data_IF_561300977366
#
_entry.id   IF_561300977366
#
_cell.length_a   1.000
_cell.length_b   1.000
_cell.length_c   1.000
_cell.angle_alpha   90.00
_cell.angle_beta   90.00
_cell.angle_gamma   90.00
#
_symmetry.space_group_name_H-M   'P 1'
#
loop_
_entity.id
_entity.type
_entity.pdbx_description
1 polymer ?
#
# COMPACT_ATOMS: atom_id res chain seq x y z
N UNK A 1 -20.70 1.18 11.53
CA UNK A 1 -19.43 1.60 10.97
C UNK A 1 -19.45 0.75 8.97
N UNK A 2 -19.16 1.32 8.22
CA UNK A 2 -18.91 1.09 7.32
C UNK A 2 -17.52 0.75 6.57
N UNK A 3 -17.84 -0.12 5.82
CA UNK A 3 -16.74 -0.67 5.00
C UNK A 3 -16.30 0.06 3.65
N UNK A 4 -15.21 0.88 3.69
CA UNK A 4 -14.97 1.93 2.57
C UNK A 4 -13.47 1.06 1.88
N UNK A 5 -13.64 0.46 0.66
CA UNK A 5 -12.63 -0.17 -0.22
C UNK A 5 -12.53 0.72 -1.72
N UNK A 6 -11.26 0.82 -1.42
CA UNK A 6 -10.91 1.91 -2.90
C UNK A 6 -9.83 1.22 -3.77
N UNK A 7 -9.51 0.89 -4.82
CA UNK A 7 -9.22 0.29 -6.01
C UNK A 7 -8.00 1.32 -6.42
N UNK A 8 -7.18 1.13 -6.55
CA UNK A 8 -5.82 1.70 -7.31
C UNK A 8 -4.90 1.02 -8.05
N UNK A 9 -5.31 1.35 -9.48
CA UNK A 9 -4.33 0.80 -10.53
C UNK A 9 -3.24 1.13 -11.30
N UNK A 10 -2.43 0.59 -11.37
CA UNK A 10 -1.08 0.87 -12.41
C UNK A 10 -0.65 -0.13 -13.42
N UNK A 11 -0.15 0.06 -14.53
CA UNK A 11 0.55 -0.77 -15.44
C UNK A 11 1.97 -0.84 -14.77
N UNK A 12 2.63 -1.69 -15.21
CA UNK A 12 4.26 -1.78 -14.84
C UNK A 12 4.64 -2.56 -15.78
N UNK A 13 5.87 -2.15 -16.51
CA UNK A 13 6.41 -2.69 -17.77
C UNK A 13 7.45 -3.42 -16.89
N UNK A 14 7.44 -4.28 -16.41
CA UNK A 14 8.34 -5.12 -15.36
C UNK A 14 7.41 -6.52 -15.37
N UNK A 15 8.49 -7.73 -15.27
CA UNK A 15 7.72 -9.09 -14.49
C UNK A 15 6.95 -9.23 -13.92
N UNK A 16 6.20 -9.85 -13.57
CA UNK A 16 5.07 -9.92 -11.72
C UNK A 16 6.11 -10.65 -10.59
N UNK A 17 6.71 -11.25 -11.49
CA UNK A 17 7.69 -11.56 -10.01
C UNK A 17 8.71 -10.71 -9.41
N UNK A 18 9.40 -9.51 -10.42
CA UNK A 18 9.99 -8.51 -10.40
C UNK A 18 9.70 -7.39 -9.34
N UNK A 19 7.86 -7.43 -9.75
CA UNK A 19 7.17 -5.92 -8.77
C UNK A 19 6.58 -7.04 -7.89
N UNK A 20 6.27 -8.07 -7.87
CA UNK A 20 5.86 -8.51 -6.49
C UNK A 20 7.24 -8.58 -5.53
N UNK A 21 8.03 -8.72 -6.18
CA UNK A 21 9.25 -8.80 -5.40
C UNK A 21 9.68 -7.59 -4.31
N UNK A 22 9.50 -6.37 -5.06
CA UNK A 22 9.66 -5.22 -4.57
C UNK A 22 8.79 -4.40 -3.90
N UNK A 23 7.34 -4.90 -4.30
CA UNK A 23 6.58 -4.07 -3.09
C UNK A 23 5.62 -5.11 -2.78
N UNK A 24 6.19 -6.19 -2.00
CA UNK A 24 5.83 -7.69 -1.18
C UNK A 24 7.26 -6.75 -0.12
N UNK A 25 8.28 -6.13 -0.30
CA UNK A 25 9.50 -5.60 1.00
C UNK A 25 8.90 -4.79 1.47
N UNK A 26 8.19 -4.86 2.13
CA UNK A 26 7.68 -3.06 3.21
C UNK A 26 8.62 -2.30 3.65
N UNK A 27 10.02 -2.96 3.57
CA UNK A 27 11.17 -1.74 4.15
C UNK A 27 11.64 -1.15 3.05
N UNK A 28 11.12 -1.16 1.99
CA UNK A 28 11.36 -0.58 0.49
C UNK A 28 10.01 0.49 0.12
N UNK A 29 9.14 0.33 1.02
CA UNK A 29 7.92 1.31 0.61
C UNK A 29 8.68 2.83 0.97
N UNK A 30 9.03 3.14 1.58
CA UNK A 30 9.54 4.44 1.51
C UNK A 30 10.08 5.00 -0.09
N UNK A 31 10.56 4.27 -0.81
CA UNK A 31 11.23 4.30 -1.74
C UNK A 31 10.05 5.23 -2.79
N UNK A 32 9.03 4.51 -2.58
CA UNK A 32 7.96 5.03 -3.79
C UNK A 32 6.78 5.60 -3.10
N UNK A 33 6.68 5.34 -1.97
CA UNK A 33 5.15 5.97 -1.27
C UNK A 33 4.87 7.31 -0.89
N UNK A 34 5.83 7.88 -0.51
CA UNK A 34 5.86 9.15 -0.18
C UNK A 34 5.83 9.32 0.94
N UNK A 35 5.17 10.66 1.64
CA UNK A 35 5.12 10.75 3.31
C UNK A 35 5.63 10.87 4.53
N UNK A 36 7.17 10.73 3.95
CA UNK A 36 8.00 10.62 4.78
C UNK A 36 8.07 9.30 5.49
N UNK A 37 7.64 8.73 5.20
CA UNK A 37 7.78 7.10 5.26
C UNK A 37 8.87 6.48 5.73
N UNK A 38 8.64 6.00 7.11
CA UNK A 38 10.27 5.25 7.45
C UNK A 38 9.80 3.69 8.00
N UNK A 39 9.99 2.29 7.87
CA UNK A 39 9.73 1.09 8.00
C UNK A 39 10.66 0.47 8.42
N UNK A 40 10.15 -0.21 9.80
CA UNK A 40 11.23 -1.00 10.63
C UNK A 40 11.00 -2.26 10.64
N UNK A 41 11.49 -3.50 9.98
CA UNK A 41 11.18 -4.54 10.41
C UNK A 41 11.15 -5.19 11.97
N UNK A 42 9.95 -5.75 12.12
CA UNK A 42 10.37 -6.22 13.79
C UNK A 42 10.46 -7.87 13.90
N UNK A 43 9.96 -8.42 12.66
CA UNK A 43 10.55 -10.39 12.37
C UNK A 43 11.83 -10.35 11.77
N UNK A 44 12.96 -11.16 12.02
CA UNK A 44 13.78 -11.21 11.74
C UNK A 44 13.33 -12.28 10.30
N UNK A 45 14.41 -12.25 9.10
CA UNK A 45 14.23 -13.28 7.94
C UNK A 45 13.31 -12.95 6.83
N UNK A 46 13.30 -13.63 5.63
CA UNK A 46 12.60 -13.42 4.59
C UNK A 46 11.21 -13.13 5.11
N UNK A 47 10.66 -11.61 4.22
CA UNK A 47 8.98 -11.82 4.14
C UNK A 47 8.28 -12.80 4.23
N UNK A 48 7.13 -13.32 4.97
CA UNK A 48 6.37 -14.46 4.81
C UNK A 48 4.87 -13.65 6.05
N UNK A 49 3.65 -14.32 5.94
CA UNK A 49 2.93 -14.36 6.82
C UNK A 49 3.15 -14.02 8.15
N UNK A 50 2.56 -13.37 8.76
CA UNK A 50 3.09 -13.22 10.24
C UNK A 50 3.98 -12.23 10.94
N UNK A 51 4.76 -11.61 9.46
CA UNK A 51 6.05 -11.05 9.08
C UNK A 51 5.50 -9.44 9.69
N UNK A 52 6.11 -8.83 10.85
CA UNK A 52 5.57 -7.75 11.64
C UNK A 52 6.44 -6.36 11.15
N UNK A 53 6.04 -5.25 11.10
CA UNK A 53 6.88 -4.01 11.03
C UNK A 53 6.29 -3.12 11.26
N UNK A 54 6.83 -2.08 12.05
CA UNK A 54 6.62 -0.77 12.49
C UNK A 54 6.52 0.44 11.65
N UNK A 55 5.89 0.75 11.22
CA UNK A 55 6.32 2.55 10.22
C UNK A 55 5.82 3.51 10.98
N UNK A 56 6.51 4.75 10.36
CA UNK A 56 6.34 6.17 10.82
C UNK A 56 6.21 7.10 9.56
N UNK A 57 5.06 7.27 9.57
CA UNK A 57 4.62 8.38 8.48
C UNK A 57 4.36 9.92 8.82
N UNK A 58 3.74 10.49 7.72
CA UNK A 58 2.98 12.25 8.00
C UNK A 58 2.36 11.83 7.03
N UNK A 59 0.95 12.25 8.41
CA UNK A 59 -0.52 12.24 8.10
C UNK A 59 -1.24 13.42 8.39
N UNK A 60 -1.85 14.38 7.01
CA UNK A 60 -2.02 15.54 7.85
C UNK A 60 -0.99 16.46 8.79
N UNK A 61 -0.24 16.57 8.61
CA UNK A 61 0.73 17.52 9.14
C UNK A 61 1.25 17.38 10.39
N UNK A 62 0.78 16.03 10.93
CA UNK A 62 1.56 15.01 12.15
C UNK A 62 2.51 14.40 11.56
N UNK A 63 4.08 14.24 12.08
CA UNK A 63 5.26 13.80 11.94
C UNK A 63 4.89 12.60 12.50
N UNK A 64 5.93 11.38 11.93
CA UNK A 64 6.37 10.23 12.45
C UNK A 64 5.05 9.89 13.22
N UNK A 65 3.95 9.55 12.56
CA UNK A 65 2.36 8.99 13.39
C UNK A 65 3.26 7.27 12.99
N UNK A 66 2.88 6.78 14.19
CA UNK A 66 3.18 5.01 14.23
C UNK A 66 1.62 4.57 13.74
N UNK A 67 2.21 3.20 13.19
CA UNK A 67 1.48 2.12 12.11
C UNK A 67 2.19 0.81 12.48
N UNK A 68 1.46 -0.15 13.16
CA UNK A 68 1.68 -1.59 13.23
C UNK A 68 1.74 -2.34 11.86
N UNK A 69 2.34 -3.08 11.50
CA UNK A 69 1.92 -3.67 10.06
C UNK A 69 2.24 -5.26 10.01
N UNK A 70 1.88 -5.83 9.65
CA UNK A 70 1.29 -7.50 9.61
C UNK A 70 0.91 -8.41 8.20
N UNK A 71 1.96 -8.62 7.32
CA UNK A 71 1.59 -9.44 6.51
C UNK A 71 0.33 -10.59 6.75
N UNK A 72 -0.59 -10.43 6.27
CA UNK A 72 -1.54 -11.71 6.61
C UNK A 72 -1.73 -12.37 5.02
N UNK A 73 -1.06 -12.46 3.68
CA UNK A 73 -1.10 -12.93 3.08
C UNK A 73 -0.11 -12.78 1.97
N UNK A 74 0.54 -13.90 1.66
CA UNK A 74 1.87 -13.86 0.80
C UNK A 74 1.84 -15.34 -0.15
N UNK A 75 1.19 -14.70 -1.42
CA UNK A 75 1.10 -15.36 -2.43
C UNK A 75 2.56 -15.32 -3.89
N UNK A 76 3.49 -15.28 -3.64
CA UNK A 76 4.57 -15.00 -5.23
C UNK A 76 3.83 -15.63 -6.07
N UNK A 77 3.55 -14.55 -7.50
CA UNK A 77 4.17 -13.68 -7.45
C UNK A 77 2.44 -12.74 -7.93
N UNK A 78 1.36 -13.37 -7.03
CA UNK A 78 -0.06 -12.93 -7.90
C UNK A 78 -0.48 -12.56 -6.46
N UNK A 79 -0.26 -12.03 -5.13
CA UNK A 79 -1.04 -11.34 -4.05
C UNK A 79 -0.24 -11.29 -2.78
N UNK A 80 -0.28 -10.05 -2.13
CA UNK A 80 0.75 -10.05 -1.05
C UNK A 80 -0.82 -8.88 -0.77
N UNK A 81 -0.84 -8.95 1.16
CA UNK A 81 -1.38 -8.31 1.78
C UNK A 81 -1.26 -8.51 3.00
N UNK A 82 -1.28 -6.66 3.50
CA UNK A 82 -0.84 -6.58 4.61
C UNK A 82 -1.92 -5.34 5.63
N UNK A 83 -1.87 -5.99 6.79
CA UNK A 83 -3.11 -4.91 7.94
C UNK A 83 -2.00 -4.08 8.47
N UNK A 84 -2.36 -2.91 8.29
CA UNK A 84 -2.01 -2.00 9.27
C UNK A 84 -2.84 -1.49 10.23
N UNK A 85 -2.19 -1.36 11.30
CA UNK A 85 -2.94 -0.63 12.35
C UNK A 85 -2.94 0.54 12.83
N UNK A 86 -3.71 1.76 12.69
CA UNK A 86 -3.45 2.98 12.73
C UNK A 86 -4.17 3.58 14.10
N UNK A 87 -3.28 4.01 14.69
CA UNK A 87 -3.98 4.89 15.80
C UNK A 87 -5.40 5.88 15.81
N UNK A 88 -5.82 6.26 14.77
CA UNK A 88 -6.87 6.86 14.55
C UNK A 88 -8.26 6.14 13.66
N UNK A 89 -7.46 5.23 12.52
CA UNK A 89 -8.63 4.69 11.64
C UNK A 89 -8.59 3.16 11.73
N UNK A 90 -7.76 2.89 12.71
CA UNK A 90 -8.08 1.65 13.31
C UNK A 90 -7.17 0.41 12.45
N UNK A 91 -8.11 -0.29 11.43
CA UNK A 91 -7.59 -1.64 10.61
C UNK A 91 -7.91 -1.09 9.46
N UNK A 92 -6.83 -0.76 8.55
CA UNK A 92 -6.53 -0.33 7.25
C UNK A 92 -5.67 -1.65 6.53
N UNK A 93 -6.41 -2.24 5.48
CA UNK A 93 -5.87 -3.59 4.78
C UNK A 93 -5.54 -3.00 4.05
N UNK A 94 -4.15 -3.48 3.16
CA UNK A 94 -3.78 -3.20 2.02
C UNK A 94 -3.40 -4.44 1.38
N UNK A 95 -4.23 -4.69 -0.02
CA UNK A 95 -4.12 -5.78 -1.12
C UNK A 95 -3.73 -5.76 -2.11
N UNK A 96 -3.03 -6.04 -2.30
CA UNK A 96 -2.13 -5.77 -3.82
C UNK A 96 -2.23 -7.45 -4.99
N UNK A 97 -2.99 -7.01 -5.37
CA UNK A 97 -2.62 -8.16 -6.73
C UNK A 97 -1.62 -8.01 -7.82
N UNK A 98 -1.11 -8.79 -8.65
CA UNK A 98 -0.35 -8.57 -9.75
C UNK A 98 -0.83 -9.49 -10.77
N UNK A 99 -1.04 -8.73 -11.82
CA UNK A 99 -1.11 -9.98 -12.69
C UNK A 99 -1.16 -9.51 -14.08
N UNK A 100 -0.66 -10.62 -14.95
CA UNK A 100 0.72 -10.52 -16.16
C UNK A 100 -0.28 -10.29 -17.09
N UNK A 101 0.57 -9.08 -17.81
CA UNK A 101 -0.07 -8.32 -18.85
C UNK A 101 0.63 -8.54 -20.36
N UNK A 102 -0.01 -8.61 -21.44
CA UNK A 102 1.11 -8.44 -22.47
C UNK A 102 2.06 -7.22 -22.00
N UNK A 103 3.48 -7.42 -22.34
CA UNK A 103 4.85 -6.38 -21.89
C UNK A 103 5.03 -5.82 -20.58
N UNK A 104 4.16 -6.56 -19.46
CA UNK A 104 4.52 -6.33 -17.82
C UNK A 104 3.62 -6.69 -17.07
N UNK A 105 2.93 -6.10 -15.65
CA UNK A 105 2.39 -6.44 -14.81
C UNK A 105 0.96 -5.28 -14.52
N UNK A 106 -0.21 -6.06 -14.67
CA UNK A 106 -1.29 -4.84 -13.59
C UNK A 106 -0.61 -4.96 -12.38
N UNK A 107 -0.51 -4.20 -11.51
CA UNK A 107 -0.51 -4.12 -10.48
C UNK A 107 -2.15 -3.53 -9.91
N UNK A 108 -3.12 -3.85 -8.89
CA UNK A 108 -4.14 -3.23 -8.43
C UNK A 108 -4.03 -3.59 -7.06
N UNK A 109 -4.03 -1.82 -6.08
CA UNK A 109 -4.00 -1.91 -4.72
C UNK A 109 -5.24 -1.39 -4.09
N UNK A 110 -6.17 -2.41 -3.43
CA UNK A 110 -7.40 -2.33 -2.67
C UNK A 110 -6.97 -1.54 -1.28
N UNK A 111 -7.52 -0.61 -0.43
CA UNK A 111 -7.36 -0.22 0.53
C UNK A 111 -8.81 -0.16 0.86
N UNK A 112 -8.65 -1.24 2.43
CA UNK A 112 -9.99 -1.03 3.12
C UNK A 112 -10.07 -0.63 4.44
N UNK A 113 -11.15 0.27 4.87
CA UNK A 113 -10.98 0.56 5.96
C UNK A 113 -12.56 1.05 6.49
N UNK A 114 -12.63 0.73 7.79
CA UNK A 114 -14.40 0.87 8.47
C UNK A 114 -14.36 2.42 9.23
N UNK A 115 -15.28 3.19 8.24
CA UNK A 115 -15.54 4.84 8.54
C UNK A 115 -16.72 4.26 9.02
N UNK A 116 -17.31 5.46 10.24
CA UNK A 116 -18.67 6.08 10.28
C UNK A 116 -19.57 6.17 8.85
N UNK A 117 -20.78 6.70 8.67
CA UNK A 117 -21.68 7.11 7.65
C UNK A 117 -20.94 8.20 6.65
N UNK A 118 -21.03 9.25 7.84
CA UNK A 118 -21.03 10.63 7.73
C UNK A 118 -19.41 10.52 7.32
N UNK A 119 -18.01 9.67 8.05
CA UNK A 119 -17.01 9.68 7.33
C UNK A 119 -16.48 9.23 5.87
N UNK A 120 -17.65 8.18 5.93
CA UNK A 120 -17.30 7.18 4.65
C UNK A 120 -17.90 8.25 3.46
N UNK A 121 -19.13 8.76 3.14
CA UNK A 121 -19.72 10.06 2.63
C UNK A 121 -18.55 10.92 2.16
N UNK A 122 -18.12 11.52 3.42
CA UNK A 122 -17.18 12.76 2.55
C UNK A 122 -15.74 11.94 2.24
N UNK A 123 -15.40 10.65 1.95
CA UNK A 123 -14.30 9.96 2.07
C UNK A 123 -14.49 9.86 0.59
N UNK A 124 -15.52 9.13 0.11
CA UNK A 124 -16.01 9.43 -1.44
C UNK A 124 -16.18 10.28 -2.26
N UNK A 125 -16.65 11.43 -1.32
CA UNK A 125 -16.79 12.44 -2.35
C UNK A 125 -15.69 13.40 -2.33
N UNK A 126 -15.25 13.69 -1.20
CA UNK A 126 -14.26 14.70 -1.64
C UNK A 126 -12.81 14.31 -1.03
N UNK A 127 -12.55 13.91 0.01
CA UNK A 127 -11.07 12.75 -0.04
C UNK A 127 -10.06 11.91 -0.99
N UNK A 128 -11.21 10.88 -1.32
CA UNK A 128 -10.21 10.00 -2.76
C UNK A 128 -10.02 11.18 -3.49
N UNK A 129 -11.28 11.61 -4.67
CA UNK A 129 -11.00 12.36 -5.51
C UNK A 129 -9.93 13.52 -5.73
N UNK A 130 -9.67 14.55 -4.49
CA UNK A 130 -9.26 15.23 -4.40
C UNK A 130 -7.94 14.69 -3.89
N UNK A 131 -7.53 14.11 -2.57
CA UNK A 131 -6.42 13.82 -2.22
C UNK A 131 -5.87 12.63 -2.34
N UNK A 132 -6.97 11.63 -2.23
CA UNK A 132 -6.47 10.03 -2.59
C UNK A 132 -5.92 9.38 -3.43
N UNK A 133 -6.31 10.12 -4.67
CA UNK A 133 -6.17 9.71 -5.99
C UNK A 133 -5.06 10.24 -6.39
N UNK A 134 -4.96 11.78 -6.35
CA UNK A 134 -3.83 11.82 -6.74
C UNK A 134 -2.61 11.77 -5.92
N UNK A 135 -2.58 11.81 -4.68
CA UNK A 135 -1.73 10.52 -3.90
C UNK A 135 -0.85 9.49 -4.38
N UNK A 136 -2.02 8.87 -4.66
CA UNK A 136 -1.78 7.08 -5.29
C UNK A 136 -1.10 7.58 -6.23
N UNK A 137 -1.40 8.24 -7.01
CA UNK A 137 -1.18 8.05 -8.55
C UNK A 137 0.63 8.81 -9.00
N UNK A 138 0.96 9.66 -7.49
CA UNK A 138 2.33 10.22 -7.69
C UNK A 138 3.25 8.89 -7.04
N UNK A 139 2.79 8.30 -6.23
CA UNK A 139 3.21 7.21 -5.33
C UNK A 139 3.43 6.11 -6.62
N UNK A 140 2.60 5.74 -7.39
CA UNK A 140 2.55 4.69 -8.41
C UNK A 140 3.62 5.18 -9.69
N UNK A 141 3.15 6.10 -10.09
CA UNK A 141 4.79 6.62 -10.75
C UNK A 141 5.96 7.01 -10.25
N UNK A 142 6.07 6.90 -9.11
CA UNK A 142 7.54 6.71 -8.63
C UNK A 142 7.78 5.32 -8.62
N UNK A 143 6.81 4.47 -8.31
CA UNK A 143 7.15 2.86 -8.12
C UNK A 143 6.90 2.16 -9.90
N UNK A 144 6.74 3.07 -10.65
CA UNK A 144 6.89 2.62 -12.22
C UNK A 144 8.02 3.30 -12.60
N UNK A 145 8.69 4.01 -12.53
CA UNK A 145 10.26 4.75 -12.51
C UNK A 145 11.04 3.58 -12.05
N UNK A 146 11.01 2.97 -11.01
CA UNK A 146 11.67 2.68 -10.65
C UNK A 146 12.27 0.82 -11.27
N UNK A 147 10.76 0.68 -11.25
CA UNK A 147 10.65 -0.96 -11.31
C UNK A 147 11.36 -0.89 -13.23
N UNK A 148 10.74 0.37 -13.85
CA UNK A 148 11.40 0.47 -15.38
C UNK A 148 12.52 0.59 -15.82
N UNK A 149 13.10 1.21 -14.54
CA UNK A 149 14.72 1.62 -15.09
C UNK A 149 15.45 1.00 -15.50
N UNK A 150 15.34 -0.65 -13.79
CA UNK A 150 16.28 -1.92 -14.03
C UNK A 150 15.66 -2.64 -15.13
#
# INVERSE_FOLDING_TARGET
MTNVSNVYRVVINAAPEKVFAYVSDLTRHPEWSGGNLRIESLTPGPVAVGSGYKSYGEVAGQKNRPNELRVTHYEPPTRFVFAAQDPDFGEVINDFTFTPQEGGTLMERTLSVKMNPVMAFAFKLFIRPLIGQPMMDKAFARLKEKLEKE
#
